data_IF_774792998547
#
_entry.id   IF_774792998547
#
_cell.length_a   1.000
_cell.length_b   1.000
_cell.length_c   1.000
_cell.angle_alpha   90.00
_cell.angle_beta   90.00
_cell.angle_gamma   90.00
#
_symmetry.space_group_name_H-M   'P 1'
#
loop_
_entity.id
_entity.type
_entity.pdbx_description
1 polymer ?
#
# COMPACT_ATOMS: atom_id res chain seq x y z
N UNK A 1 -13.86 48.42 15.14
CA UNK A 1 -13.21 47.50 16.12
C UNK A 1 -13.16 45.97 16.29
N UNK A 2 -12.38 45.84 14.83
CA UNK A 2 -11.59 44.61 15.05
C UNK A 2 -10.96 43.64 15.57
N UNK A 3 -11.50 43.00 16.49
CA UNK A 3 -10.54 41.35 17.08
C UNK A 3 -10.14 40.85 15.96
N UNK A 4 -8.86 40.81 15.13
CA UNK A 4 -7.56 39.87 15.57
C UNK A 4 -7.50 38.24 15.88
N UNK A 5 -8.09 37.61 15.43
CA UNK A 5 -8.17 36.15 16.38
C UNK A 5 -6.93 35.84 15.54
N UNK A 6 -5.27 35.90 16.10
CA UNK A 6 -4.11 35.26 15.87
C UNK A 6 -4.01 33.77 14.90
N UNK A 7 -3.94 33.46 13.87
CA UNK A 7 -4.14 31.54 13.51
C UNK A 7 -2.76 31.51 13.56
N UNK A 8 -2.37 30.60 15.03
CA UNK A 8 -1.48 30.39 15.09
C UNK A 8 -1.45 28.74 14.21
N UNK A 9 -0.71 28.64 13.38
CA UNK A 9 -0.20 27.54 12.60
C UNK A 9 1.05 27.13 13.21
N UNK A 10 0.45 25.74 13.22
CA UNK A 10 2.04 24.39 13.91
C UNK A 10 2.64 24.92 13.22
N UNK A 11 3.87 24.83 13.43
CA UNK A 11 5.37 24.74 12.77
C UNK A 11 5.50 23.39 12.60
N UNK A 12 5.76 22.77 11.31
CA UNK A 12 5.96 21.24 10.89
C UNK A 12 7.60 21.20 11.07
N UNK A 13 8.52 20.78 12.01
CA UNK A 13 9.63 20.63 12.30
C UNK A 13 10.53 19.55 11.32
N UNK A 14 10.55 19.92 10.25
CA UNK A 14 10.89 18.85 9.53
C UNK A 14 13.11 18.70 9.86
N UNK A 15 13.05 17.44 10.71
CA UNK A 15 13.51 16.81 11.18
C UNK A 15 14.86 16.31 10.21
N UNK A 16 15.61 17.15 9.24
CA UNK A 16 16.42 16.83 7.98
C UNK A 16 17.36 16.02 9.06
N UNK A 17 17.51 14.98 8.83
CA UNK A 17 18.73 14.19 9.54
C UNK A 17 19.43 13.49 7.93
N UNK A 18 20.44 14.21 8.10
CA UNK A 18 21.56 14.72 7.16
C UNK A 18 22.33 13.16 7.79
N UNK A 19 21.98 12.07 7.41
CA UNK A 19 22.67 10.66 7.28
C UNK A 19 23.90 11.03 6.27
N UNK A 20 25.24 11.72 6.18
CA UNK A 20 26.12 11.57 5.94
C UNK A 20 26.74 10.55 5.45
N UNK A 21 27.00 10.26 4.42
CA UNK A 21 27.62 8.98 3.51
C UNK A 21 29.12 9.10 4.42
N UNK A 22 29.26 7.63 5.36
CA UNK A 22 30.62 7.21 5.61
C UNK A 22 31.01 6.21 4.75
N UNK A 23 31.48 6.24 3.45
CA UNK A 23 32.41 4.92 2.99
C UNK A 23 33.64 4.60 3.58
N UNK A 24 33.97 3.71 4.39
CA UNK A 24 35.23 2.77 4.29
C UNK A 24 35.03 1.26 4.38
N UNK A 25 35.61 0.71 3.05
CA UNK A 25 35.85 -0.41 2.84
C UNK A 25 36.65 -1.65 4.16
N UNK A 26 35.96 -2.84 4.21
CA UNK A 26 36.80 -4.17 4.48
C UNK A 26 36.50 -5.08 3.55
N UNK A 27 37.11 -5.48 2.76
CA UNK A 27 38.35 -6.56 2.22
C UNK A 27 38.01 -8.02 2.65
N UNK A 28 37.25 -8.69 1.65
CA UNK A 28 38.12 -10.33 0.96
C UNK A 28 38.53 -10.55 2.34
N UNK A 29 37.94 -11.94 2.36
CA UNK A 29 38.24 -13.19 3.00
C UNK A 29 37.74 -14.11 2.06
N UNK A 30 38.39 -14.40 1.09
CA UNK A 30 38.54 -15.73 0.16
C UNK A 30 39.15 -17.06 0.19
N UNK A 31 38.73 -17.60 1.55
CA UNK A 31 39.17 -18.63 1.84
C UNK A 31 38.49 -20.05 1.20
N UNK A 32 39.56 -20.66 0.31
CA UNK A 32 38.81 -21.60 -0.36
C UNK A 32 38.80 -22.94 -0.19
N UNK A 33 37.82 -23.51 -0.50
CA UNK A 33 37.47 -24.96 -0.64
C UNK A 33 37.53 -25.43 -2.01
N UNK A 34 38.42 -26.47 -2.46
CA UNK A 34 38.70 -27.27 -3.31
C UNK A 34 38.20 -28.62 -3.05
N UNK A 35 36.23 -28.31 -3.86
CA UNK A 35 36.42 -29.74 -3.62
C UNK A 35 36.38 -30.44 -5.25
N UNK A 36 37.15 -31.22 -5.42
CA UNK A 36 37.05 -31.77 -6.92
C UNK A 36 36.19 -32.82 -6.41
N UNK A 37 35.38 -33.41 -7.86
CA UNK A 37 34.96 -34.61 -7.83
C UNK A 37 33.80 -34.76 -8.65
N UNK A 38 33.85 -35.43 -9.86
CA UNK A 38 32.36 -35.48 -10.71
C UNK A 38 32.18 -35.43 -11.52
N UNK A 39 33.05 -36.33 -12.96
CA UNK A 39 32.46 -36.68 -14.25
C UNK A 39 31.03 -37.36 -14.06
N UNK A 40 30.20 -36.71 -15.31
CA UNK A 40 28.76 -37.43 -15.68
C UNK A 40 28.67 -36.51 -16.81
N UNK A 41 29.05 -37.45 -18.40
CA UNK A 41 28.25 -37.29 -19.38
C UNK A 41 26.84 -36.09 -19.50
N UNK A 42 27.21 -35.36 -20.71
CA UNK A 42 26.63 -34.90 -21.91
C UNK A 42 26.30 -35.79 -22.92
N UNK A 43 24.90 -36.07 -23.04
CA UNK A 43 24.43 -36.57 -24.55
C UNK A 43 23.71 -35.19 -25.45
N UNK A 44 23.51 -35.23 -26.52
CA UNK A 44 23.24 -34.20 -27.62
C UNK A 44 22.25 -33.19 -27.14
N UNK A 45 22.49 -32.10 -27.61
CA UNK A 45 21.62 -31.74 -28.95
C UNK A 45 20.33 -32.01 -28.88
N UNK A 46 19.24 -31.33 -28.37
CA UNK A 46 19.00 -30.46 -30.03
C UNK A 46 18.37 -28.43 -29.71
N UNK A 47 18.69 -28.45 -31.37
CA UNK A 47 17.75 -26.91 -31.38
C UNK A 47 16.27 -27.59 -31.23
N UNK A 48 15.66 -26.20 -30.71
CA UNK A 48 14.41 -26.12 -31.38
C UNK A 48 14.15 -25.11 -31.10
N UNK A 49 13.91 -24.14 -31.92
CA UNK A 49 13.56 -22.77 -32.43
C UNK A 49 11.30 -23.02 -32.19
N UNK A 50 11.08 -22.54 -30.97
CA UNK A 50 9.66 -22.25 -31.48
C UNK A 50 9.39 -20.55 -32.23
N UNK A 51 9.12 -20.84 -33.57
CA UNK A 51 7.98 -19.85 -33.79
C UNK A 51 7.17 -19.13 -33.21
N UNK A 52 7.27 -17.66 -32.82
CA UNK A 52 6.61 -17.03 -32.15
C UNK A 52 5.18 -17.10 -32.83
N UNK A 53 3.78 -17.44 -31.80
CA UNK A 53 2.55 -17.38 -32.04
C UNK A 53 2.02 -16.04 -31.80
N UNK A 54 1.38 -15.09 -31.95
CA UNK A 54 1.13 -14.06 -31.69
C UNK A 54 0.14 -14.48 -30.11
N UNK A 55 1.16 -13.60 -29.74
CA UNK A 55 0.64 -13.30 -27.76
C UNK A 55 0.06 -11.90 -27.97
N UNK A 56 -1.70 -12.65 -28.52
CA UNK A 56 -2.51 -11.51 -28.29
C UNK A 56 -2.37 -11.13 -26.58
N UNK A 57 -2.61 -10.11 -26.72
CA UNK A 57 -2.15 -9.18 -25.34
C UNK A 57 -3.16 -9.63 -24.40
N UNK A 58 -2.98 -10.25 -23.32
CA UNK A 58 -3.78 -10.39 -22.22
C UNK A 58 -3.93 -9.10 -22.06
N UNK A 59 -5.17 -8.67 -21.88
CA UNK A 59 -5.69 -7.41 -20.88
C UNK A 59 -5.82 -7.56 -19.38
N UNK A 60 -5.08 -7.37 -19.05
CA UNK A 60 -4.14 -7.32 -17.33
C UNK A 60 -5.76 -7.12 -16.60
N UNK A 61 -6.66 -7.86 -16.61
CA UNK A 61 -7.56 -7.45 -15.47
C UNK A 61 -6.94 -8.64 -14.43
N UNK A 62 -7.07 -7.67 -13.31
CA UNK A 62 -7.37 -8.44 -11.88
C UNK A 62 -5.49 -8.56 -11.40
N UNK A 63 -4.69 -7.06 -11.69
CA UNK A 63 -3.46 -7.09 -10.69
C UNK A 63 -4.23 -5.66 -9.59
N UNK A 64 -3.71 -6.02 -8.41
CA UNK A 64 -3.93 -4.99 -7.32
C UNK A 64 -2.95 -3.70 -7.54
N UNK A 65 -3.63 -2.78 -7.62
CA UNK A 65 -3.15 -1.32 -7.71
C UNK A 65 -3.29 -0.31 -6.62
N UNK A 66 -4.04 -0.98 -5.49
CA UNK A 66 -4.31 -0.14 -4.17
C UNK A 66 -4.79 -1.55 -3.30
N UNK A 67 -4.22 -1.50 -2.25
CA UNK A 67 -4.30 -1.96 -0.77
C UNK A 67 -5.08 -1.03 -0.09
N UNK A 68 -6.70 -1.23 0.52
CA UNK A 68 -6.75 -0.38 1.47
C UNK A 68 -6.71 -0.88 2.70
N UNK A 69 -5.88 -0.93 4.02
CA UNK A 69 -6.10 -1.70 5.10
C UNK A 69 -7.03 -0.97 6.25
N UNK A 70 -7.76 -1.55 7.09
CA UNK A 70 -8.07 -1.16 8.05
C UNK A 70 -7.43 -2.13 9.37
N UNK A 71 -6.61 -0.94 10.41
CA UNK A 71 -5.46 -1.79 11.24
C UNK A 71 -6.54 -1.40 12.33
N UNK A 72 -6.56 -2.22 13.36
CA UNK A 72 -7.29 -2.33 14.63
C UNK A 72 -6.47 -3.14 16.01
N UNK A 73 -6.18 -2.54 17.09
CA UNK A 73 -5.97 -2.66 18.01
C UNK A 73 -6.97 -4.54 18.20
N UNK A 74 -6.46 -5.58 19.05
CA UNK A 74 -7.07 -6.29 19.48
C UNK A 74 -8.47 -6.42 19.75
N UNK A 75 -8.00 -5.35 21.30
CA UNK A 75 -9.52 -4.76 21.67
C UNK A 75 -10.35 -3.84 20.98
N UNK A 76 -11.59 -4.60 20.07
CA UNK A 76 -12.40 -3.77 18.85
C UNK A 76 -13.69 -2.70 19.70
N UNK A 77 -13.50 -1.74 19.84
CA UNK A 77 -14.39 -0.67 20.71
C UNK A 77 -15.49 -0.37 19.12
N UNK A 78 -16.31 0.09 19.83
CA UNK A 78 -17.36 1.05 19.00
C UNK A 78 -17.38 1.76 17.80
N UNK A 79 -16.11 2.38 18.23
CA UNK A 79 -15.66 3.10 17.06
C UNK A 79 -14.69 2.55 15.93
N UNK A 80 -13.95 1.64 16.11
CA UNK A 80 -13.50 0.33 15.75
C UNK A 80 -14.26 0.01 14.47
N UNK A 81 -15.77 -0.51 15.22
CA UNK A 81 -16.61 -1.44 14.20
C UNK A 81 -17.38 -0.17 12.95
N UNK A 82 -17.47 1.25 13.69
CA UNK A 82 -17.80 2.36 13.43
C UNK A 82 -17.27 2.33 11.67
N UNK A 83 -15.90 2.60 11.87
CA UNK A 83 -14.39 2.79 11.00
C UNK A 83 -14.54 2.09 10.24
N UNK A 84 -14.91 0.79 10.07
CA UNK A 84 -14.52 -0.23 9.42
C UNK A 84 -15.74 -0.41 8.44
N UNK A 85 -16.67 -0.47 8.76
CA UNK A 85 -18.48 -0.45 8.52
C UNK A 85 -18.44 0.65 7.62
N UNK A 86 -18.04 2.08 8.05
CA UNK A 86 -17.83 3.17 6.50
C UNK A 86 -17.37 2.89 5.86
N UNK A 87 -15.99 2.35 5.90
CA UNK A 87 -14.77 2.16 4.95
C UNK A 87 -15.24 1.67 4.02
N UNK A 88 -16.21 0.14 4.44
CA UNK A 88 -16.25 -0.89 3.88
C UNK A 88 -17.37 -0.27 2.81
N UNK A 89 -18.74 0.66 3.35
CA UNK A 89 -19.62 1.18 2.23
C UNK A 89 -19.54 1.90 1.69
N UNK A 90 -17.99 2.88 1.61
CA UNK A 90 -17.84 3.46 1.10
C UNK A 90 -17.06 3.00 -0.25
N UNK A 91 -15.92 1.79 0.13
CA UNK A 91 -15.38 1.17 -0.84
C UNK A 91 -16.31 0.23 -1.52
N UNK A 92 -17.42 -0.22 -1.33
CA UNK A 92 -18.45 -1.11 -2.28
C UNK A 92 -19.32 0.26 -2.83
N UNK A 93 -19.61 1.41 -2.08
CA UNK A 93 -20.27 2.37 -3.25
C UNK A 93 -19.62 2.85 -4.27
N UNK A 94 -18.60 3.47 -4.01
CA UNK A 94 -17.78 4.55 -4.38
C UNK A 94 -16.69 3.59 -5.63
N UNK A 95 -16.49 2.48 -5.27
CA UNK A 95 -14.77 2.39 -5.88
C UNK A 95 -15.38 0.58 -6.12
N UNK A 96 -16.32 0.22 -6.25
CA UNK A 96 -17.79 -1.13 -6.72
C UNK A 96 -16.35 -1.55 -7.68
N UNK A 97 -16.56 -1.03 -9.04
CA UNK A 97 -15.53 -1.54 -10.27
C UNK A 97 -14.47 -1.40 -10.42
N UNK A 98 -13.58 -0.87 -9.18
CA UNK A 98 -12.42 -1.21 -8.72
C UNK A 98 -12.06 -2.14 -7.98
N UNK A 99 -13.16 -2.72 -6.75
CA UNK A 99 -13.33 -3.76 -5.89
C UNK A 99 -13.12 -5.22 -6.98
N UNK A 100 -14.56 -5.44 -8.00
CA UNK A 100 -14.72 -6.36 -8.58
C UNK A 100 -13.79 -6.74 -9.79
N UNK A 101 -12.97 -5.41 -10.62
CA UNK A 101 -11.70 -5.92 -11.16
C UNK A 101 -10.59 -6.22 -10.19
N UNK A 102 -10.65 -6.52 -9.08
CA UNK A 102 -9.70 -7.00 -8.32
C UNK A 102 -8.09 -5.75 -8.05
N UNK A 103 -8.77 -4.44 -8.15
CA UNK A 103 -7.79 -3.10 -8.45
C UNK A 103 -7.16 -2.37 -6.67
N UNK A 104 -8.39 -2.35 -6.11
CA UNK A 104 -8.41 -2.55 -4.76
C UNK A 104 -8.56 -4.05 -3.90
N UNK A 105 -8.11 -3.94 -3.65
CA UNK A 105 -7.81 -5.28 -2.19
C UNK A 105 -8.26 -4.52 -0.90
N UNK A 106 -9.07 -4.98 0.18
CA UNK A 106 -9.73 -4.45 1.03
C UNK A 106 -9.12 -5.47 2.32
N UNK A 107 -8.13 -4.82 2.99
CA UNK A 107 -8.00 -5.84 3.84
C UNK A 107 -8.05 -5.17 5.59
N UNK A 108 -8.47 -6.39 6.56
CA UNK A 108 -8.81 -5.76 8.13
C UNK A 108 -7.90 -6.54 8.65
N UNK A 109 -7.20 -6.10 9.73
CA UNK A 109 -5.60 -6.39 10.55
C UNK A 109 -5.93 -6.24 11.86
N UNK A 110 -5.08 -7.06 12.61
CA UNK A 110 -5.06 -6.97 14.23
C UNK A 110 -3.14 -6.43 14.21
N UNK A 111 -3.22 -5.13 14.38
CA UNK A 111 -1.64 -4.57 14.63
C UNK A 111 -1.04 -5.32 15.55
N UNK A 112 -1.91 -5.82 16.94
CA UNK A 112 -1.17 -5.46 18.02
C UNK A 112 -0.49 -7.85 17.17
N UNK A 113 -1.16 -8.33 17.11
CA UNK A 113 -0.98 -9.41 16.28
C UNK A 113 -0.24 -9.64 15.12
N UNK A 114 -0.51 -8.62 14.42
CA UNK A 114 0.52 -8.49 13.22
C UNK A 114 1.76 -7.37 13.47
N UNK A 115 2.62 -7.81 14.43
CA UNK A 115 3.38 -6.94 14.68
C UNK A 115 4.59 -5.95 13.80
N UNK A 116 4.41 -6.69 12.60
CA UNK A 116 5.37 -6.09 11.72
C UNK A 116 4.54 -5.29 10.98
N UNK A 117 3.22 -5.40 10.28
CA UNK A 117 2.35 -4.63 10.07
C UNK A 117 1.85 -3.00 10.68
N UNK A 118 1.66 -3.25 12.20
CA UNK A 118 1.60 -2.20 12.92
C UNK A 118 2.81 -1.21 13.16
N UNK A 119 4.31 -2.19 13.07
CA UNK A 119 5.43 -1.24 12.65
C UNK A 119 5.40 -0.55 11.81
N UNK A 120 5.13 -1.39 10.68
CA UNK A 120 5.85 -0.40 9.17
C UNK A 120 4.57 0.57 8.78
N UNK A 121 3.19 0.60 9.38
CA UNK A 121 2.32 1.65 9.52
C UNK A 121 2.50 2.68 10.45
N UNK A 122 3.49 2.53 11.46
CA UNK A 122 2.85 3.24 13.04
C UNK A 122 1.77 3.18 13.52
N UNK A 123 1.06 1.83 13.27
CA UNK A 123 -0.31 2.01 14.15
C UNK A 123 -0.30 2.14 15.47
N UNK A 124 -1.04 2.52 15.94
CA UNK A 124 -0.59 3.03 17.49
C UNK A 124 -2.20 2.62 18.45
N UNK A 125 -3.17 3.21 17.63
CA UNK A 125 -4.75 3.17 17.41
C UNK A 125 -5.44 2.34 16.29
N UNK A 126 -6.52 2.91 16.02
CA UNK A 126 -7.29 2.18 14.83
C UNK A 126 -7.24 2.86 13.94
N UNK A 127 -6.81 3.26 12.13
CA UNK A 127 -6.65 3.51 11.10
C UNK A 127 -6.38 2.88 9.78
N UNK A 128 -7.04 3.50 9.26
CA UNK A 128 -7.41 3.30 7.59
C UNK A 128 -5.80 3.74 7.02
N UNK A 129 -5.03 2.25 6.32
CA UNK A 129 -3.73 3.02 5.33
C UNK A 129 -4.35 2.45 3.99
N UNK A 130 -4.01 3.47 3.21
CA UNK A 130 -4.47 3.14 1.51
C UNK A 130 -2.61 3.18 1.53
N UNK A 131 -2.25 2.02 0.70
CA UNK A 131 -1.00 1.67 0.13
C UNK A 131 -1.02 1.13 -1.18
N UNK A 132 -0.03 1.82 -2.52
CA UNK A 132 0.09 1.61 -3.40
C UNK A 132 0.61 0.32 -3.49
N UNK A 133 -0.10 -0.27 -4.72
CA UNK A 133 1.08 -1.40 -5.39
C UNK A 133 1.37 -1.54 -7.25
N UNK A 134 2.72 -1.23 -6.98
CA UNK A 134 3.07 -1.37 -8.26
C UNK A 134 4.09 -2.49 -8.89
N UNK A 135 3.69 -2.92 -9.75
CA UNK A 135 4.43 -4.27 -10.59
C UNK A 135 4.51 -5.31 -9.40
N UNK A 136 2.89 -5.09 -8.67
CA UNK A 136 3.00 -6.42 -7.14
C UNK A 136 3.51 -6.19 -6.27
N UNK A 137 4.11 -4.83 -6.38
CA UNK A 137 4.56 -4.76 -4.76
C UNK A 137 4.55 -3.17 -4.45
N UNK A 138 4.23 -3.80 -3.21
CA UNK A 138 3.50 -2.09 -1.41
C UNK A 138 4.96 -0.93 -2.14
N UNK A 139 3.90 -0.21 -2.31
CA UNK A 139 5.25 1.01 -2.95
C UNK A 139 4.74 1.94 -1.38
N UNK A 140 4.59 3.17 -1.93
CA UNK A 140 4.07 4.69 -0.64
C UNK A 140 2.91 4.16 -0.51
N UNK A 141 2.50 4.77 0.99
CA UNK A 141 1.27 4.54 1.53
C UNK A 141 0.68 6.01 2.18
N UNK A 142 -0.12 5.99 2.37
CA UNK A 142 -0.60 7.11 2.91
C UNK A 142 -1.70 7.12 4.58
N UNK A 143 -1.55 6.78 5.84
CA UNK A 143 -2.27 6.63 7.24
C UNK A 143 -3.39 7.66 6.90
N UNK A 144 -4.14 7.49 7.03
CA UNK A 144 -5.37 8.30 7.56
C UNK A 144 -5.67 8.50 9.05
N UNK A 145 -5.19 9.40 9.61
CA UNK A 145 -4.83 9.54 11.36
C UNK A 145 -6.24 10.70 11.98
N UNK A 146 -6.48 11.27 11.13
CA UNK A 146 -7.99 12.33 10.82
C UNK A 146 -9.08 11.29 11.21
N UNK A 147 -9.57 10.09 10.53
CA UNK A 147 -10.86 9.48 10.74
C UNK A 147 -11.62 9.74 11.46
N UNK A 148 -10.83 9.74 12.92
CA UNK A 148 -11.84 9.69 14.29
C UNK A 148 -12.42 10.63 14.20
N UNK A 149 -11.86 12.06 13.97
CA UNK A 149 -12.56 13.37 13.82
C UNK A 149 -13.51 13.77 13.24
N UNK A 150 -14.05 12.88 11.95
CA UNK A 150 -14.66 12.88 10.94
C UNK A 150 -15.76 11.77 11.38
N UNK A 151 -15.93 10.90 12.23
CA UNK A 151 -17.19 10.07 12.77
C UNK A 151 -18.54 10.66 12.56
N UNK A 152 -18.38 11.81 12.65
CA UNK A 152 -19.51 12.71 12.92
C UNK A 152 -20.29 12.89 11.91
N UNK A 153 -19.47 13.25 10.37
CA UNK A 153 -19.97 13.37 9.33
C UNK A 153 -19.43 12.77 8.21
N UNK A 154 -20.63 11.94 7.72
CA UNK A 154 -20.13 10.78 7.07
C UNK A 154 -19.54 11.18 5.63
N UNK A 155 -20.04 12.69 5.05
CA UNK A 155 -19.56 13.07 4.00
C UNK A 155 -18.16 13.24 3.99
N UNK A 156 -17.79 14.02 4.99
CA UNK A 156 -16.68 14.34 5.17
C UNK A 156 -15.23 13.27 5.38
N UNK A 157 -16.06 12.33 5.94
CA UNK A 157 -15.43 10.82 6.06
C UNK A 157 -15.35 10.25 4.51
N UNK A 158 -15.92 9.94 3.90
CA UNK A 158 -15.77 9.22 2.66
C UNK A 158 -14.96 10.14 1.64
N UNK A 159 -15.40 11.63 1.67
CA UNK A 159 -14.38 12.80 0.91
C UNK A 159 -13.15 12.25 1.06
N UNK A 160 -12.58 12.51 2.73
CA UNK A 160 -10.87 12.15 3.39
C UNK A 160 -10.69 10.56 2.98
N UNK A 161 -11.54 9.52 3.00
CA UNK A 161 -10.89 8.47 2.78
C UNK A 161 -10.63 8.00 0.70
N UNK A 162 -11.33 8.50 0.59
CA UNK A 162 -12.17 7.90 -0.61
C UNK A 162 -10.93 9.14 -1.83
N UNK A 163 -10.30 10.28 -1.10
CA UNK A 163 -9.63 11.34 -2.29
C UNK A 163 -8.15 10.13 -2.29
N UNK A 164 -8.12 10.32 -1.00
CA UNK A 164 -6.72 9.20 -0.31
C UNK A 164 -6.94 8.45 -1.14
N UNK A 165 -7.72 6.86 -1.65
CA UNK A 165 -7.76 5.89 -2.61
C UNK A 165 -7.21 6.73 -3.76
N UNK A 166 -8.21 7.57 -4.31
CA UNK A 166 -7.92 8.12 -5.70
C UNK A 166 -6.61 8.83 -5.94
N UNK A 167 -6.00 8.98 -5.09
CA UNK A 167 -4.86 9.39 -5.58
C UNK A 167 -3.58 8.55 -5.94
N UNK A 168 -3.94 7.30 -5.06
CA UNK A 168 -2.96 5.75 -5.32
C UNK A 168 -3.78 5.19 -6.66
N UNK A 169 -4.80 5.20 -7.23
CA UNK A 169 -5.87 4.62 -8.21
C UNK A 169 -5.21 5.11 -9.24
N UNK A 170 -5.02 4.41 -10.52
CA UNK A 170 -4.32 5.28 -11.47
C UNK A 170 -5.45 5.83 -12.15
N UNK A 171 -5.78 7.09 -12.89
CA UNK A 171 -6.66 7.39 -13.40
C UNK A 171 -6.74 6.63 -15.10
N UNK A 172 -7.78 6.38 -15.75
CA UNK A 172 -7.80 5.38 -16.91
C UNK A 172 -8.73 4.33 -16.80
N UNK A 173 -8.69 3.81 -15.64
CA UNK A 173 -9.80 2.74 -15.52
C UNK A 173 -11.26 2.78 -14.23
N UNK A 174 -11.12 4.13 -13.47
CA UNK A 174 -12.56 4.51 -12.89
C UNK A 174 -13.47 4.40 -13.43
N UNK A 175 -14.47 3.76 -14.25
CA UNK A 175 -15.74 4.03 -14.96
C UNK A 175 -16.23 4.81 -14.20
N UNK A 176 -16.65 6.16 -14.52
CA UNK A 176 -18.30 6.37 -14.34
C UNK A 176 -17.59 8.00 -13.58
N UNK A 177 -17.20 9.23 -14.53
CA UNK A 177 -17.68 10.35 -13.63
C UNK A 177 -18.72 10.69 -14.66
N UNK A 178 -20.15 10.50 -14.42
CA UNK A 178 -21.09 11.22 -15.23
C UNK A 178 -21.28 12.66 -14.59
N UNK A 179 -21.47 13.72 -15.30
CA UNK A 179 -21.76 14.72 -15.59
C UNK A 179 -22.91 15.28 -14.98
#
# INVERSE_FOLDING_TARGET
MEKEKGIMTPQVGKRRLRFTSLLLTLAFLTAGVAFCGGDAARPGSETSTPAPLPVLASETVGQVQVIVHYLHPTFRCVTCKTTEDMTRSLLESQFKEALEQGRIEWKVADFQKEADLGQRFGAQINCVVVVQVKDGKEGDFQRLDEISALMDDPAAFEKYVGDAIRKYLPQGLAGGQRQ
#
